data_IF_608503709081
#
_entry.id   IF_608503709081
#
_cell.length_a   1.000
_cell.length_b   1.000
_cell.length_c   1.000
_cell.angle_alpha   90.00
_cell.angle_beta   90.00
_cell.angle_gamma   90.00
#
_symmetry.space_group_name_H-M   'P 1'
#
loop_
_entity.id
_entity.type
_entity.pdbx_description
1 polymer ?
#
# COMPACT_ATOMS: atom_id res chain seq x y z
N UNK A 1 -11.43 12.17 -26.69
CA UNK A 1 -11.07 14.04 -26.26
C UNK A 1 -10.36 13.90 -24.75
N UNK A 2 -9.68 14.88 -24.54
CA UNK A 2 -8.80 15.42 -23.10
C UNK A 2 -9.53 16.40 -22.06
N UNK A 3 -9.62 16.08 -21.39
CA UNK A 3 -10.15 17.42 -20.44
C UNK A 3 -9.20 17.50 -18.88
N UNK A 4 -8.32 18.73 -18.94
CA UNK A 4 -7.56 18.55 -18.01
C UNK A 4 -7.34 19.78 -16.75
N UNK A 5 -8.06 19.51 -15.79
CA UNK A 5 -7.47 20.25 -14.46
C UNK A 5 -6.57 20.78 -13.34
N UNK A 6 -5.98 22.03 -13.45
CA UNK A 6 -4.63 22.28 -12.20
C UNK A 6 -5.40 22.84 -11.03
N UNK A 7 -4.24 22.73 -10.77
CA UNK A 7 -4.23 23.58 -9.21
C UNK A 7 -5.92 23.22 -8.08
N UNK A 8 -6.55 23.70 -7.13
CA UNK A 8 -7.92 23.24 -6.78
C UNK A 8 -8.92 23.47 -8.13
N UNK A 9 -8.74 23.40 -9.08
CA UNK A 9 -10.26 23.02 -10.04
C UNK A 9 -10.08 21.28 -10.06
N UNK A 10 -11.36 21.35 -9.70
CA UNK A 10 -12.38 19.85 -10.17
C UNK A 10 -12.90 19.48 -11.07
N UNK A 11 -13.15 18.75 -10.99
CA UNK A 11 -13.61 17.83 -12.39
C UNK A 11 -15.48 18.14 -11.62
N UNK A 12 -16.37 18.50 -12.71
CA UNK A 12 -17.82 18.50 -12.56
C UNK A 12 -18.49 17.39 -13.60
N UNK A 13 -19.37 16.99 -13.06
CA UNK A 13 -20.11 16.05 -13.61
C UNK A 13 -21.03 16.43 -14.70
N UNK A 14 -22.13 17.80 -14.86
CA UNK A 14 -22.10 18.25 -16.07
C UNK A 14 -21.52 18.68 -17.45
N UNK A 15 -20.23 18.77 -16.85
CA UNK A 15 -19.02 19.00 -18.05
C UNK A 15 -18.58 17.65 -18.47
N UNK A 16 -18.76 17.07 -17.86
CA UNK A 16 -17.86 15.33 -18.09
C UNK A 16 -18.94 14.65 -18.81
N UNK A 17 -20.47 14.76 -18.53
CA UNK A 17 -21.72 14.44 -19.35
C UNK A 17 -21.80 14.95 -20.40
N UNK A 18 -21.30 16.17 -20.64
CA UNK A 18 -21.42 16.94 -21.99
C UNK A 18 -20.63 16.76 -22.61
N UNK A 19 -19.25 16.62 -22.08
CA UNK A 19 -18.26 15.93 -23.08
C UNK A 19 -18.03 14.00 -23.52
N UNK A 20 -18.78 13.27 -22.99
CA UNK A 20 -19.36 12.28 -23.37
C UNK A 20 -20.21 12.20 -24.80
N UNK A 21 -21.43 13.01 -24.35
CA UNK A 21 -21.94 13.36 -25.47
C UNK A 21 -21.33 13.40 -26.55
N UNK A 22 -20.28 15.09 -26.61
CA UNK A 22 -19.50 15.72 -27.56
C UNK A 22 -18.92 14.44 -28.52
N UNK A 23 -17.96 13.35 -27.22
CA UNK A 23 -17.50 12.21 -27.89
C UNK A 23 -18.32 11.26 -29.04
N UNK A 24 -19.27 11.08 -28.48
CA UNK A 24 -20.40 9.74 -28.95
C UNK A 24 -20.86 10.73 -30.23
N UNK A 25 -21.02 11.99 -30.41
CA UNK A 25 -21.16 12.54 -31.78
C UNK A 25 -20.53 12.42 -32.41
N UNK A 26 -18.76 12.39 -32.34
CA UNK A 26 -17.75 12.84 -32.90
C UNK A 26 -17.24 11.61 -33.07
N UNK A 27 -17.90 10.44 -32.72
CA UNK A 27 -16.53 9.10 -32.61
C UNK A 27 -15.28 9.19 -32.03
N UNK A 28 -15.18 9.43 -31.17
CA UNK A 28 -14.22 9.39 -30.25
C UNK A 28 -14.13 8.05 -29.44
N UNK A 29 -13.00 7.49 -29.51
CA UNK A 29 -13.54 6.27 -28.33
C UNK A 29 -13.35 6.53 -27.16
N UNK A 30 -12.56 7.73 -26.35
CA UNK A 30 -12.71 7.80 -25.20
C UNK A 30 -12.62 9.33 -24.76
N UNK A 31 -13.30 9.60 -23.31
CA UNK A 31 -12.61 10.97 -23.05
C UNK A 31 -11.97 10.15 -21.73
N UNK A 32 -10.84 11.37 -21.38
CA UNK A 32 -9.71 11.16 -20.47
C UNK A 32 -10.06 12.31 -19.86
N UNK A 33 -9.72 12.26 -18.24
CA UNK A 33 -9.75 13.49 -17.89
C UNK A 33 -8.72 13.05 -16.82
N UNK A 34 -7.80 14.48 -16.62
CA UNK A 34 -7.05 14.62 -15.95
C UNK A 34 -6.76 15.75 -14.98
N UNK A 35 -6.73 15.15 -13.49
CA UNK A 35 -6.76 16.49 -12.65
C UNK A 35 -5.92 15.80 -10.99
N UNK A 36 -6.14 17.21 -10.03
CA UNK A 36 -5.20 16.43 -8.65
C UNK A 36 -6.06 15.62 -8.08
N UNK A 37 -7.07 14.91 -8.69
CA UNK A 37 -8.12 13.99 -8.01
C UNK A 37 -7.33 12.36 -8.23
N UNK A 38 -7.38 11.62 -6.99
CA UNK A 38 -6.85 10.45 -7.75
C UNK A 38 -7.60 9.28 -7.83
N UNK A 39 -7.46 8.72 -9.01
CA UNK A 39 -8.32 7.06 -9.01
C UNK A 39 -7.70 5.54 -8.99
N UNK A 40 -7.68 5.17 -8.16
CA UNK A 40 -7.55 3.73 -8.39
C UNK A 40 -7.16 2.94 -9.75
N UNK A 41 -7.78 3.24 -10.50
CA UNK A 41 -7.35 2.80 -11.69
C UNK A 41 -7.96 3.83 -12.49
N UNK A 42 -7.25 3.83 -14.03
CA UNK A 42 -7.77 4.58 -15.25
C UNK A 42 -9.31 4.35 -15.48
N UNK A 43 -10.28 3.27 -15.00
CA UNK A 43 -11.26 3.06 -15.38
C UNK A 43 -12.43 3.68 -14.45
N UNK A 44 -11.86 3.67 -13.11
CA UNK A 44 -12.28 4.22 -11.85
C UNK A 44 -12.60 5.82 -11.63
N UNK A 45 -13.28 6.49 -12.56
CA UNK A 45 -13.49 7.54 -12.47
C UNK A 45 -14.14 8.23 -11.07
N UNK A 46 -13.37 9.15 -10.57
CA UNK A 46 -13.77 9.52 -9.19
C UNK A 46 -15.12 10.75 -9.09
N UNK A 47 -15.66 10.73 -10.31
CA UNK A 47 -16.71 11.48 -10.52
C UNK A 47 -18.09 10.39 -11.19
N UNK A 48 -18.99 10.03 -10.28
CA UNK A 48 -20.52 9.13 -10.82
C UNK A 48 -20.40 9.76 -12.13
N UNK A 49 -20.88 9.11 -13.17
CA UNK A 49 -21.47 9.35 -14.46
C UNK A 49 -22.05 8.03 -15.06
N UNK A 50 -23.83 8.20 -15.52
CA UNK A 50 -24.40 7.24 -15.45
C UNK A 50 -23.55 6.41 -16.57
N UNK A 51 -23.86 4.90 -15.99
CA UNK A 51 -23.13 3.69 -17.42
C UNK A 51 -24.29 3.88 -18.91
N UNK A 52 -25.07 4.59 -18.85
CA UNK A 52 -25.56 4.60 -20.55
C UNK A 52 -24.57 5.66 -21.52
N UNK A 53 -24.11 6.87 -20.46
CA UNK A 53 -23.53 7.56 -21.38
C UNK A 53 -21.89 6.53 -21.89
N UNK A 54 -21.65 5.62 -21.10
CA UNK A 54 -20.47 5.19 -21.02
C UNK A 54 -20.37 3.91 -22.16
N UNK A 55 -21.16 3.64 -22.35
CA UNK A 55 -21.31 1.98 -23.28
C UNK A 55 -20.83 2.30 -24.69
N UNK A 56 -20.73 3.67 -24.94
CA UNK A 56 -19.82 3.63 -26.50
C UNK A 56 -18.66 4.10 -26.36
N UNK A 57 -18.64 5.02 -25.45
CA UNK A 57 -17.54 5.85 -25.00
C UNK A 57 -16.77 5.12 -23.95
N UNK A 58 -15.52 5.41 -23.81
CA UNK A 58 -14.76 4.67 -22.74
C UNK A 58 -14.64 6.53 -21.81
N UNK A 59 -14.54 6.13 -20.32
CA UNK A 59 -14.41 6.96 -19.73
C UNK A 59 -12.92 6.99 -18.67
N UNK A 60 -11.80 7.12 -19.13
CA UNK A 60 -10.87 6.92 -18.23
C UNK A 60 -10.63 8.27 -17.40
N UNK A 61 -9.62 8.35 -16.30
CA UNK A 61 -9.37 9.13 -15.30
C UNK A 61 -7.61 9.23 -14.95
N UNK A 62 -6.89 10.12 -15.11
CA UNK A 62 -5.45 9.91 -14.70
C UNK A 62 -5.45 11.49 -13.76
N UNK A 63 -4.48 10.96 -12.41
CA UNK A 63 -4.05 12.23 -12.16
C UNK A 63 -2.58 12.42 -12.71
N UNK A 64 -2.80 13.75 -11.92
CA UNK A 64 -1.25 14.74 -12.66
C UNK A 64 -0.18 13.75 -11.68
N UNK A 65 0.05 13.31 -10.49
CA UNK A 65 0.82 13.07 -9.65
C UNK A 65 1.22 11.23 -10.75
N UNK A 66 -0.26 10.68 -10.87
CA UNK A 66 0.41 9.27 -11.48
C UNK A 66 1.02 9.57 -12.90
N UNK A 67 0.73 10.43 -13.93
CA UNK A 67 1.61 10.50 -14.83
C UNK A 67 3.10 11.11 -14.81
N UNK A 68 3.34 12.18 -13.72
CA UNK A 68 4.25 12.03 -13.27
C UNK A 68 5.09 11.20 -12.62
N UNK A 69 4.83 10.45 -11.81
CA UNK A 69 5.14 9.56 -11.89
C UNK A 69 5.99 7.99 -12.70
N UNK A 70 4.65 7.69 -13.70
CA UNK A 70 4.83 6.95 -14.89
C UNK A 70 6.14 7.25 -15.67
N UNK A 71 6.26 8.88 -16.04
CA UNK A 71 7.36 9.50 -16.74
C UNK A 71 8.62 9.70 -15.71
N UNK A 72 8.95 9.73 -14.32
CA UNK A 72 10.22 9.39 -13.24
C UNK A 72 10.37 7.89 -13.83
N UNK A 73 9.27 7.16 -13.70
CA UNK A 73 9.72 5.49 -13.54
C UNK A 73 10.27 5.22 -15.17
N UNK A 74 9.65 5.56 -15.97
CA UNK A 74 10.45 5.04 -17.47
C UNK A 74 11.67 5.78 -17.69
N UNK A 75 11.82 6.85 -16.91
CA UNK A 75 12.97 7.69 -17.26
C UNK A 75 14.05 6.77 -16.52
N UNK A 76 14.14 6.29 -15.34
CA UNK A 76 15.00 5.35 -14.48
C UNK A 76 15.02 4.17 -15.33
N UNK A 77 14.29 3.26 -16.33
CA UNK A 77 13.86 1.45 -16.01
C UNK A 77 14.19 1.85 -17.54
N UNK A 78 13.85 2.26 -18.28
CA UNK A 78 13.94 2.16 -20.26
C UNK A 78 15.52 2.72 -20.24
N UNK A 79 16.22 1.55 -20.95
CA UNK A 79 17.40 2.01 -21.03
C UNK A 79 17.63 2.67 -22.61
N UNK A 80 16.72 2.62 -23.54
CA UNK A 80 16.50 2.97 -24.92
C UNK A 80 15.92 3.55 -25.06
N UNK A 81 15.32 4.85 -24.23
CA UNK A 81 14.31 6.10 -25.02
C UNK A 81 15.47 6.97 -25.87
N UNK A 82 14.76 7.52 -26.98
CA UNK A 82 15.34 8.15 -27.84
C UNK A 82 15.47 9.54 -27.38
N UNK A 83 16.31 10.63 -27.46
CA UNK A 83 17.15 11.35 -26.86
C UNK A 83 16.04 12.51 -27.02
N UNK A 84 15.25 12.79 -27.90
CA UNK A 84 14.26 13.84 -27.97
C UNK A 84 13.36 13.58 -26.42
N UNK A 85 12.83 12.39 -27.05
CA UNK A 85 11.77 11.60 -26.20
C UNK A 85 12.46 11.65 -24.87
N UNK A 86 13.38 11.53 -24.22
CA UNK A 86 13.88 11.68 -22.87
C UNK A 86 13.71 13.10 -22.74
N UNK A 87 14.36 13.70 -23.39
CA UNK A 87 14.22 15.22 -23.18
C UNK A 87 12.55 16.07 -22.85
N UNK A 88 12.05 15.65 -23.45
CA UNK A 88 10.60 16.07 -23.59
C UNK A 88 10.13 15.41 -22.04
N UNK A 89 10.66 14.30 -21.39
CA UNK A 89 9.81 13.72 -20.36
C UNK A 89 10.56 14.31 -19.26
N UNK A 90 11.96 14.54 -19.48
CA UNK A 90 12.62 15.14 -18.17
C UNK A 90 12.16 16.51 -18.08
N UNK A 91 11.64 17.36 -19.25
CA UNK A 91 10.68 18.57 -19.21
C UNK A 91 9.59 18.59 -18.59
N UNK A 92 8.99 17.42 -18.66
CA UNK A 92 7.59 17.23 -18.41
C UNK A 92 7.89 16.82 -16.30
N UNK A 93 8.57 16.34 -16.34
CA UNK A 93 9.02 16.06 -14.80
C UNK A 93 9.27 17.51 -14.21
N UNK A 94 9.99 17.95 -14.92
CA UNK A 94 10.64 19.25 -14.40
C UNK A 94 9.66 20.46 -13.98
N UNK A 95 8.72 20.39 -15.25
CA UNK A 95 7.23 21.35 -15.01
C UNK A 95 6.33 21.11 -14.04
N UNK A 96 6.88 19.41 -13.60
CA UNK A 96 5.25 18.85 -12.71
C UNK A 96 5.77 19.43 -11.16
N UNK A 97 7.16 19.17 -11.12
CA UNK A 97 7.68 19.32 -10.05
C UNK A 97 8.02 20.83 -9.25
N UNK A 98 7.29 22.14 -10.60
CA UNK A 98 7.90 23.62 -10.16
C UNK A 98 6.51 23.77 -9.71
N UNK A 99 5.97 24.35 -8.35
CA UNK A 99 4.85 25.14 -7.28
C UNK A 99 4.17 25.68 -8.52
N UNK A 100 4.54 26.45 -9.57
CA UNK A 100 3.31 27.14 -10.39
C UNK A 100 3.10 25.97 -11.26
N UNK A 101 3.15 25.00 -11.36
CA UNK A 101 2.60 23.57 -12.70
C UNK A 101 0.97 23.47 -11.32
N UNK A 102 0.70 23.81 -10.59
CA UNK A 102 -0.42 23.76 -9.54
C UNK A 102 -0.58 21.83 -9.88
N UNK A 103 0.28 21.04 -9.73
CA UNK A 103 0.08 19.33 -9.88
C UNK A 103 0.73 19.33 -8.02
N UNK A 104 -0.27 18.70 -7.60
CA UNK A 104 -0.75 18.63 -6.09
C UNK A 104 -0.58 17.23 -6.04
N UNK A 105 0.33 16.13 -5.09
CA UNK A 105 -0.13 15.31 -3.94
C UNK A 105 -1.33 15.32 -3.32
N UNK A 106 -1.68 14.05 -2.87
CA UNK A 106 -3.17 13.85 -1.71
C UNK A 106 -2.26 14.30 -0.35
N UNK A 107 -2.77 15.78 -0.19
CA UNK A 107 -1.90 16.27 0.87
C UNK A 107 -2.55 16.04 2.32
N UNK A 108 -3.49 16.21 2.22
CA UNK A 108 -5.15 16.06 3.43
C UNK A 108 -6.30 15.03 3.33
N UNK A 109 -6.72 14.69 4.60
CA UNK A 109 -7.86 14.01 4.80
C UNK A 109 -8.64 15.03 4.37
N UNK A 110 -10.01 14.40 4.25
CA UNK A 110 -11.59 15.10 4.19
C UNK A 110 -12.01 16.13 5.09
N UNK A 111 -12.43 17.04 4.90
CA UNK A 111 -13.11 17.96 5.85
C UNK A 111 -13.71 17.06 7.26
N UNK A 112 -14.50 15.73 7.08
CA UNK A 112 -15.28 15.34 8.07
C UNK A 112 -14.34 14.49 9.03
N UNK A 113 -12.98 14.11 8.52
CA UNK A 113 -12.07 13.41 9.10
C UNK A 113 -12.07 13.47 10.47
N UNK A 114 -11.90 14.56 10.88
CA UNK A 114 -11.93 14.72 12.72
C UNK A 114 -12.92 14.51 13.04
N UNK A 115 -14.46 14.74 12.69
CA UNK A 115 -15.49 14.55 13.34
C UNK A 115 -15.61 12.94 13.67
N UNK A 116 -15.10 12.02 12.02
CA UNK A 116 -15.16 10.47 12.75
C UNK A 116 -14.06 10.60 13.44
N UNK A 117 -13.15 10.40 13.66
CA UNK A 117 -12.13 10.18 14.65
C UNK A 117 -12.53 10.37 15.88
N UNK A 118 -13.78 11.41 16.08
CA UNK A 118 -14.19 11.58 17.58
C UNK A 118 -15.41 10.94 17.76
N UNK A 119 -16.45 10.48 16.83
CA UNK A 119 -16.86 9.99 16.98
C UNK A 119 -16.79 8.36 17.52
N UNK A 120 -15.39 8.18 16.66
CA UNK A 120 -15.36 6.48 17.26
C UNK A 120 -14.47 6.54 18.62
N UNK A 121 -13.51 7.51 19.13
CA UNK A 121 -13.36 8.17 20.25
C UNK A 121 -14.38 8.20 21.60
N UNK A 122 -15.30 8.25 20.93
CA UNK A 122 -16.58 8.70 21.78
C UNK A 122 -17.57 7.31 22.35
N UNK A 123 -16.83 6.14 20.98
CA UNK A 123 -17.49 5.45 20.86
C UNK A 123 -19.23 5.19 20.60
N UNK A 124 -19.44 6.26 19.89
CA UNK A 124 -20.25 6.51 18.65
C UNK A 124 -20.21 5.84 17.32
N UNK A 125 -21.79 5.27 17.32
CA UNK A 125 -21.56 4.33 16.16
C UNK A 125 -21.88 4.86 14.86
N UNK A 126 -20.84 4.15 13.82
CA UNK A 126 -21.00 4.55 12.40
C UNK A 126 -21.66 4.11 12.54
N UNK A 127 -21.87 4.80 10.78
CA UNK A 127 -23.23 4.54 9.85
C UNK A 127 -22.55 4.56 8.43
N UNK A 128 -22.29 3.18 8.05
CA UNK A 128 -21.47 2.77 6.51
C UNK A 128 -22.04 3.58 5.48
N UNK A 129 -23.69 4.19 5.68
CA UNK A 129 -24.02 4.42 3.98
C UNK A 129 -24.52 6.20 4.33
N UNK A 130 -23.56 7.03 5.59
CA UNK A 130 -23.69 7.96 5.13
C UNK A 130 -22.27 8.79 4.70
N UNK A 131 -22.48 10.17 4.00
CA UNK A 131 -21.67 10.81 3.17
C UNK A 131 -20.57 11.04 3.85
N UNK A 132 -20.46 11.06 5.13
CA UNK A 132 -19.35 11.49 6.18
C UNK A 132 -18.24 10.15 6.08
N UNK A 133 -18.86 8.87 5.52
CA UNK A 133 -18.33 7.60 6.07
C UNK A 133 -17.98 7.27 4.88
N UNK A 134 -18.06 7.23 3.92
CA UNK A 134 -18.06 7.50 2.07
C UNK A 134 -17.30 8.43 1.87
N UNK A 135 -17.02 9.78 2.38
CA UNK A 135 -16.12 10.57 1.78
C UNK A 135 -14.96 10.01 2.54
N UNK A 136 -15.05 9.97 3.45
CA UNK A 136 -13.65 9.54 4.85
C UNK A 136 -12.94 8.10 3.85
N UNK A 137 -13.92 7.14 3.33
CA UNK A 137 -12.85 5.65 2.72
C UNK A 137 -12.23 5.98 1.37
N UNK A 138 -13.56 7.20 0.63
CA UNK A 138 -13.10 7.69 -0.81
C UNK A 138 -11.69 8.14 -0.80
N UNK A 139 -11.65 9.38 0.60
CA UNK A 139 -9.82 10.00 0.88
C UNK A 139 -8.90 9.03 0.94
N UNK A 140 -9.56 8.20 1.80
CA UNK A 140 -8.34 7.03 2.24
C UNK A 140 -7.91 6.51 1.14
N UNK A 141 -8.61 6.08 0.02
CA UNK A 141 -8.49 5.62 -1.06
C UNK A 141 -7.33 6.24 -2.22
N UNK A 142 -7.68 7.67 -2.09
CA UNK A 142 -6.45 8.25 -2.39
C UNK A 142 -5.64 8.56 -2.07
N UNK A 143 -5.45 8.51 -0.54
CA UNK A 143 -3.92 8.56 -0.07
C UNK A 143 -3.17 7.34 -0.53
N UNK A 144 -4.37 5.31 -0.25
CA UNK A 144 -3.27 4.70 -0.89
C UNK A 144 -2.76 4.85 -1.85
N UNK A 145 -2.90 5.77 -2.96
CA UNK A 145 -2.48 5.73 -4.35
C UNK A 145 -1.74 6.46 -4.31
N UNK A 146 -1.95 7.35 -3.78
CA UNK A 146 -0.70 8.44 -3.71
C UNK A 146 0.38 7.77 -2.54
N UNK A 147 0.36 7.36 -2.01
CA UNK A 147 2.06 6.39 -0.95
C UNK A 147 2.05 5.16 -2.48
N UNK A 148 0.86 4.58 -2.73
CA UNK A 148 1.60 3.68 -3.90
C UNK A 148 2.92 4.11 -5.01
N UNK A 149 2.02 4.97 -5.18
CA UNK A 149 3.03 6.35 -6.06
C UNK A 149 4.33 7.00 -5.64
N UNK A 150 4.25 7.34 -4.15
CA UNK A 150 5.57 7.60 -3.54
C UNK A 150 6.54 6.79 -3.69
N UNK A 151 6.32 5.63 -3.19
CA UNK A 151 7.25 4.33 -2.85
C UNK A 151 7.33 4.27 -4.49
N UNK A 152 6.32 3.98 -5.48
CA UNK A 152 6.95 3.41 -6.77
C UNK A 152 8.04 4.86 -7.26
N UNK A 153 8.23 6.29 -7.07
CA UNK A 153 9.35 7.31 -7.24
C UNK A 153 10.40 7.13 -6.35
N UNK A 154 10.44 6.49 -5.03
CA UNK A 154 11.55 6.43 -4.24
C UNK A 154 11.99 4.74 -4.72
N UNK A 155 12.03 3.88 -4.86
CA UNK A 155 12.11 2.34 -4.91
C UNK A 155 12.66 1.93 -6.71
N UNK A 156 12.08 3.25 -7.22
CA UNK A 156 12.16 3.02 -8.84
C UNK A 156 11.83 1.40 -9.21
N UNK A 157 10.55 1.03 -8.50
CA UNK A 157 10.14 -0.33 -8.37
C UNK A 157 8.83 0.34 -8.48
N UNK A 158 7.80 -0.56 -9.51
CA UNK A 158 6.29 -0.22 -9.51
C UNK A 158 5.94 -0.91 -8.03
N UNK A 159 5.51 -0.09 -7.27
CA UNK A 159 4.53 -0.73 -6.24
C UNK A 159 3.13 -0.46 -6.82
N UNK A 160 2.10 -1.57 -6.47
CA UNK A 160 0.81 -1.63 -6.71
C UNK A 160 -0.29 -1.76 -5.49
N UNK A 161 -1.50 -1.21 -5.47
CA UNK A 161 -2.35 -2.15 -4.01
C UNK A 161 -2.70 -2.66 -4.27
N UNK A 162 -2.71 -3.88 -3.21
CA UNK A 162 -3.07 -5.26 -3.28
C UNK A 162 -4.91 -4.82 -3.17
N UNK A 163 -5.31 -5.95 -4.31
CA UNK A 163 -6.70 -5.30 -3.95
C UNK A 163 -7.37 -6.95 -3.96
N UNK A 164 -8.41 -7.30 -3.63
CA UNK A 164 -9.33 -8.53 -4.12
C UNK A 164 -9.55 -8.31 -5.67
N UNK A 165 -10.26 -9.31 -6.42
CA UNK A 165 -10.08 -9.46 -8.07
C UNK A 165 -11.76 -8.73 -8.24
N UNK A 166 -12.46 -8.90 -7.35
CA UNK A 166 -13.91 -8.03 -7.02
C UNK A 166 -13.98 -6.70 -6.89
N UNK A 167 -12.42 -6.12 -5.83
CA UNK A 167 -12.30 -4.75 -5.71
C UNK A 167 -12.01 -4.11 -7.09
N UNK A 168 -11.25 -4.85 -7.62
CA UNK A 168 -10.49 -4.29 -8.87
C UNK A 168 -11.39 -3.75 -9.88
N UNK A 169 -12.46 -4.77 -10.21
CA UNK A 169 -13.64 -4.24 -11.23
C UNK A 169 -14.48 -3.74 -11.02
N UNK A 170 -14.59 -3.71 -9.54
CA UNK A 170 -16.16 -2.71 -9.39
C UNK A 170 -15.55 -1.84 -7.88
N UNK A 171 -15.11 -0.96 -8.17
CA UNK A 171 -14.90 0.76 -7.12
C UNK A 171 -16.06 0.97 -6.28
N UNK A 172 -17.51 0.40 -6.26
CA UNK A 172 -18.43 0.76 -5.64
C UNK A 172 -18.58 -0.55 -4.80
N UNK A 173 -18.69 -1.70 -5.19
CA UNK A 173 -18.43 -2.47 -4.23
C UNK A 173 -17.27 -2.56 -2.80
N UNK A 174 -16.37 -2.34 -3.51
CA UNK A 174 -14.98 -1.63 -2.87
C UNK A 174 -15.32 -0.92 -1.30
N UNK A 175 -15.81 0.19 -2.14
CA UNK A 175 -16.25 1.61 -1.09
C UNK A 175 -17.13 1.24 -0.30
N UNK A 176 -17.93 0.22 -0.14
CA UNK A 176 -19.28 0.16 0.36
C UNK A 176 -18.57 -1.09 0.99
N UNK A 177 -17.63 -2.09 0.99
CA UNK A 177 -17.18 -3.06 2.02
C UNK A 177 -16.28 -2.64 3.06
N UNK A 178 -14.96 -1.10 2.58
CA UNK A 178 -14.19 -0.87 3.25
C UNK A 178 -15.22 0.46 3.72
N UNK A 179 -15.99 0.72 3.25
CA UNK A 179 -16.73 1.79 4.73
C UNK A 179 -18.05 0.87 5.87
N UNK A 180 -18.05 -0.59 5.20
CA UNK A 180 -18.27 -1.44 6.69
C UNK A 180 -17.28 -1.87 7.29
N UNK A 181 -16.26 -1.96 6.97
CA UNK A 181 -15.00 -2.38 7.39
C UNK A 181 -14.32 -1.40 9.04
N UNK A 182 -14.29 -0.22 8.52
CA UNK A 182 -13.92 0.81 8.55
C UNK A 182 -15.45 1.08 10.34
N UNK A 183 -16.49 1.12 9.75
CA UNK A 183 -17.31 1.11 10.78
C UNK A 183 -17.67 0.08 11.53
N UNK A 184 -16.96 -1.96 11.47
CA UNK A 184 -16.90 -2.36 12.49
C UNK A 184 -15.49 -2.46 13.22
N UNK A 185 -14.30 -2.47 12.38
CA UNK A 185 -12.94 -2.67 13.05
C UNK A 185 -12.45 -1.33 13.60
N UNK A 186 -13.01 -0.32 13.14
CA UNK A 186 -12.50 1.48 13.85
C UNK A 186 -10.86 1.42 13.08
N UNK A 187 -10.92 0.93 11.94
CA UNK A 187 -9.39 0.75 11.39
C UNK A 187 -9.48 0.92 9.49
N UNK A 188 -8.91 1.74 8.85
CA UNK A 188 -8.30 2.21 7.93
C UNK A 188 -7.19 1.29 7.22
N UNK A 189 -7.26 0.22 6.44
CA UNK A 189 -6.38 -0.77 5.74
C UNK A 189 -5.89 -0.57 4.38
N UNK A 190 -4.42 -0.64 4.13
CA UNK A 190 -3.71 -0.45 2.77
C UNK A 190 -2.65 -1.71 2.98
N UNK A 191 -2.88 -2.02 1.48
CA UNK A 191 -1.56 -3.54 1.47
C UNK A 191 -1.02 -3.57 0.66
N UNK A 192 -0.02 -2.97 0.29
CA UNK A 192 1.03 -2.31 -0.91
C UNK A 192 1.83 -3.84 -1.40
N UNK A 193 2.07 -4.26 -2.47
CA UNK A 193 2.63 -5.32 -3.24
C UNK A 193 3.86 -4.57 -4.10
N UNK A 194 5.11 -4.93 -3.03
CA UNK A 194 6.39 -3.93 -3.52
C UNK A 194 7.41 -5.46 -4.28
N UNK A 195 7.51 -5.15 -5.44
CA UNK A 195 8.60 -5.99 -6.15
C UNK A 195 9.81 -6.90 -5.80
N UNK A 196 9.71 -7.91 -5.30
CA UNK A 196 10.99 -8.77 -4.68
C UNK A 196 11.13 -8.20 -3.36
N UNK A 197 10.24 -7.47 -2.66
CA UNK A 197 10.45 -7.74 -1.34
C UNK A 197 9.49 -9.08 -0.66
N UNK A 198 10.31 -9.02 0.25
CA UNK A 198 9.95 -10.34 1.48
C UNK A 198 8.45 -10.79 1.60
N UNK A 199 7.76 -9.58 1.64
CA UNK A 199 6.35 -10.04 1.90
C UNK A 199 5.59 -8.66 1.27
N UNK A 200 3.99 -8.42 1.39
CA UNK A 200 3.22 -7.92 1.19
C UNK A 200 3.46 -6.41 2.55
N UNK A 201 3.54 -5.35 1.87
CA UNK A 201 4.06 -4.52 3.01
C UNK A 201 1.98 -4.01 3.46
N UNK A 202 1.74 -4.39 4.97
CA UNK A 202 0.13 -4.24 5.39
C UNK A 202 0.42 -2.60 6.05
N UNK A 203 -0.39 -2.26 5.97
CA UNK A 203 -0.44 -0.79 6.57
C UNK A 203 -1.70 -0.36 7.74
N UNK A 204 -1.90 -0.09 8.39
CA UNK A 204 -3.17 -0.15 9.62
C UNK A 204 -3.14 1.24 10.46
N UNK A 205 -4.39 2.06 9.87
CA UNK A 205 -4.30 3.33 10.78
C UNK A 205 -5.96 2.98 11.55
N UNK A 206 -5.67 2.87 12.86
CA UNK A 206 -6.49 2.08 13.67
C UNK A 206 -6.84 3.41 14.18
N UNK A 207 -8.18 4.10 14.10
CA UNK A 207 -8.85 5.37 14.53
C UNK A 207 -9.31 5.27 16.21
N UNK A 208 -9.33 3.86 16.50
CA UNK A 208 -9.51 3.40 17.97
C UNK A 208 -8.19 3.93 18.93
N UNK A 209 -7.04 3.66 18.24
CA UNK A 209 -5.86 3.60 19.10
C UNK A 209 -5.00 4.65 18.36
N UNK A 210 -5.72 5.33 17.61
CA UNK A 210 -5.36 6.67 17.11
C UNK A 210 -3.49 6.48 16.64
N UNK A 211 -3.20 5.30 16.17
CA UNK A 211 -2.31 4.72 15.81
C UNK A 211 -1.83 4.33 13.90
N UNK A 212 -1.03 4.42 13.37
CA UNK A 212 -0.37 3.73 12.49
C UNK A 212 0.57 2.63 12.83
N UNK A 213 0.31 1.58 12.00
CA UNK A 213 1.53 0.60 11.92
C UNK A 213 1.00 -0.41 10.55
N UNK A 214 2.74 -0.48 10.50
CA UNK A 214 3.02 -0.73 9.12
C UNK A 214 4.36 -1.83 9.23
N UNK A 215 3.55 -3.07 8.64
CA UNK A 215 4.09 -4.41 9.25
C UNK A 215 4.26 -5.44 7.62
N UNK A 216 5.41 -6.76 8.27
CA UNK A 216 5.26 -7.20 6.60
C UNK A 216 5.10 -8.57 7.48
N UNK A 217 5.27 -9.56 6.95
CA UNK A 217 4.75 -10.86 7.71
C UNK A 217 5.78 -12.21 6.84
N UNK A 218 6.48 -12.79 7.10
CA UNK A 218 7.27 -13.94 6.63
C UNK A 218 7.25 -15.31 7.14
N UNK A 219 7.45 -16.38 6.05
CA UNK A 219 7.35 -17.69 6.89
C UNK A 219 8.62 -17.62 7.68
N UNK A 220 8.90 -18.89 9.30
CA UNK A 220 9.75 -19.18 10.06
C UNK A 220 10.29 -19.51 9.17
N UNK A 221 11.69 -20.16 9.28
CA UNK A 221 12.93 -21.32 8.67
C UNK A 221 12.51 -22.74 8.78
N UNK A 222 11.46 -23.48 8.16
CA UNK A 222 11.21 -24.48 8.18
C UNK A 222 12.38 -25.85 9.10
N UNK A 223 13.49 -25.57 7.79
CA UNK A 223 14.65 -26.42 8.51
C UNK A 223 15.16 -25.96 10.21
N UNK A 224 14.71 -25.30 11.00
CA UNK A 224 15.23 -25.11 12.14
C UNK A 224 14.30 -25.43 13.16
N UNK A 225 14.51 -26.56 13.85
CA UNK A 225 13.91 -26.51 15.13
C UNK A 225 13.36 -26.44 16.29
N UNK A 226 14.03 -25.15 16.66
CA UNK A 226 13.93 -24.72 17.66
C UNK A 226 13.61 -23.09 17.55
N UNK A 227 12.64 -22.47 18.23
CA UNK A 227 12.24 -20.99 18.28
C UNK A 227 13.16 -20.12 18.74
N UNK A 228 13.78 -20.18 19.19
CA UNK A 228 15.49 -19.58 18.99
C UNK A 228 16.15 -19.62 17.98
N UNK A 229 16.32 -20.58 16.99
CA UNK A 229 17.12 -20.53 16.14
C UNK A 229 15.79 -20.10 15.27
N UNK A 230 15.02 -19.81 15.17
CA UNK A 230 14.06 -19.46 14.00
C UNK A 230 14.11 -17.80 14.38
N UNK A 231 14.25 -17.18 15.37
CA UNK A 231 13.58 -15.87 15.54
C UNK A 231 15.63 -15.53 15.23
N UNK A 232 16.51 -16.19 15.50
CA UNK A 232 18.01 -15.81 15.36
C UNK A 232 18.03 -15.47 14.18
N UNK A 233 17.56 -16.07 13.37
CA UNK A 233 17.63 -16.07 11.84
C UNK A 233 16.84 -14.70 11.10
N UNK A 234 15.87 -14.17 12.03
CA UNK A 234 14.87 -13.28 11.77
C UNK A 234 15.75 -12.02 12.03
N UNK A 235 16.68 -11.94 13.55
CA UNK A 235 17.12 -10.71 13.98
C UNK A 235 18.40 -10.34 13.71
N UNK A 236 18.78 -11.60 12.71
CA UNK A 236 20.34 -11.40 12.18
C UNK A 236 20.05 -10.34 10.96
N UNK A 237 18.77 -10.29 10.29
CA UNK A 237 19.10 -9.30 9.29
C UNK A 237 18.82 -8.24 9.62
N UNK A 238 18.21 -7.44 10.65
CA UNK A 238 18.52 -6.32 11.50
C UNK A 238 19.72 -6.07 11.98
N UNK A 239 20.70 -6.90 12.04
CA UNK A 239 21.73 -6.59 13.03
C UNK A 239 22.44 -5.23 12.94
N UNK A 240 22.33 -4.62 11.74
CA UNK A 240 22.75 -2.73 11.99
C UNK A 240 21.76 -2.19 11.64
N UNK A 241 20.65 -2.36 12.22
CA UNK A 241 19.21 -1.75 12.29
C UNK A 241 18.92 -1.18 13.31
N UNK A 242 18.74 0.22 13.67
CA UNK A 242 18.49 0.41 15.22
C UNK A 242 17.23 0.16 15.42
N UNK A 243 16.88 -1.03 16.60
CA UNK A 243 15.87 -1.51 17.34
C UNK A 243 14.81 -0.53 17.34
N UNK A 244 14.76 0.63 17.90
CA UNK A 244 14.22 1.58 17.74
C UNK A 244 12.53 1.26 18.37
N UNK A 245 11.71 1.48 17.62
CA UNK A 245 10.28 0.86 17.98
C UNK A 245 9.29 -0.11 16.97
N UNK A 246 10.49 -1.01 16.36
CA UNK A 246 10.52 -2.38 15.54
C UNK A 246 10.06 -3.68 17.05
N UNK A 247 8.90 -4.41 16.31
CA UNK A 247 8.97 -5.20 17.38
C UNK A 247 8.32 -6.52 16.90
N UNK A 248 8.40 -7.95 16.69
CA UNK A 248 8.24 -9.28 16.29
C UNK A 248 6.96 -9.83 16.56
N UNK A 249 6.41 -10.19 15.99
CA UNK A 249 5.29 -10.77 16.69
C UNK A 249 5.40 -12.24 16.03
N UNK A 250 5.25 -13.77 16.76
CA UNK A 250 5.65 -14.78 16.72
C UNK A 250 4.03 -15.65 16.42
N UNK A 251 3.66 -16.26 15.21
CA UNK A 251 2.61 -17.00 15.03
C UNK A 251 2.72 -18.29 15.16
N UNK A 252 1.98 -18.64 16.20
CA UNK A 252 2.07 -20.27 16.14
C UNK A 252 1.02 -21.29 16.17
N UNK A 253 1.62 -22.35 15.82
CA UNK A 253 0.55 -23.80 14.85
C UNK A 253 -0.76 -23.66 16.10
N UNK A 254 -2.30 -24.43 14.97
CA UNK A 254 -3.03 -24.56 16.46
C UNK A 254 -3.71 -23.28 17.21
N UNK A 255 -3.77 -21.92 16.08
CA UNK A 255 -4.32 -20.72 16.15
C UNK A 255 -4.10 -20.15 17.68
N UNK A 256 -3.11 -20.51 18.19
CA UNK A 256 -2.42 -19.47 19.92
C UNK A 256 -2.54 -18.16 19.49
N UNK A 257 -2.35 -17.71 20.34
CA UNK A 257 -2.29 -16.25 20.30
C UNK A 257 -1.11 -15.77 19.85
N UNK A 258 -0.42 -14.47 19.20
CA UNK A 258 0.59 -13.94 18.65
C UNK A 258 1.36 -13.65 20.02
N UNK A 259 2.44 -13.87 20.12
CA UNK A 259 3.40 -13.53 21.25
C UNK A 259 4.31 -12.31 20.69
N UNK A 260 4.43 -11.18 20.78
CA UNK A 260 5.21 -10.36 20.72
C UNK A 260 6.20 -9.80 21.75
N UNK A 261 7.27 -9.44 20.93
CA UNK A 261 8.43 -8.84 22.01
C UNK A 261 9.32 -7.83 20.94
N UNK A 262 10.16 -6.50 21.68
CA UNK A 262 10.85 -5.78 20.72
C UNK A 262 11.83 -6.22 20.42
N UNK A 263 12.37 -5.68 19.08
CA UNK A 263 13.76 -6.47 18.43
C UNK A 263 14.85 -6.77 19.29
N UNK A 264 15.19 -5.29 20.12
CA UNK A 264 15.66 -4.91 21.10
C UNK A 264 16.00 -6.56 22.62
N UNK A 265 14.81 -6.36 22.88
CA UNK A 265 14.61 -8.24 23.41
C UNK A 265 14.91 -8.77 23.13
N UNK A 266 14.82 -8.89 21.75
CA UNK A 266 14.89 -10.32 21.17
C UNK A 266 16.44 -10.19 20.41
N UNK A 267 17.31 -9.07 20.52
CA UNK A 267 18.97 -9.27 20.16
C UNK A 267 19.38 -9.91 21.14
N UNK A 268 18.93 -9.47 22.67
CA UNK A 268 19.35 -10.03 24.04
C UNK A 268 19.00 -11.36 24.12
N UNK A 269 17.71 -12.00 24.73
CA UNK A 269 17.24 -13.21 24.48
C UNK A 269 16.27 -13.33 23.45
N UNK A 270 16.46 -14.67 22.11
CA UNK A 270 15.48 -14.70 21.39
C UNK A 270 14.60 -15.88 21.68
N UNK A 271 14.76 -16.59 23.33
CA UNK A 271 13.68 -16.94 23.48
C UNK A 271 12.02 -16.40 24.37
N UNK A 272 13.03 -15.26 24.50
CA UNK A 272 11.91 -14.05 25.38
C UNK A 272 10.43 -14.06 24.77
N UNK A 273 9.93 -14.50 23.47
CA UNK A 273 8.89 -14.12 22.55
C UNK A 273 8.38 -16.00 22.58
N UNK A 274 8.62 -17.00 23.33
CA UNK A 274 8.22 -18.22 24.02
C UNK A 274 6.63 -18.21 23.82
N UNK A 275 6.14 -19.28 23.90
CA UNK A 275 4.83 -19.17 24.49
C UNK A 275 5.07 -20.40 25.70
N UNK A 276 3.80 -19.99 26.42
CA UNK A 276 3.54 -20.74 27.75
C UNK A 276 4.12 -21.93 27.46
N UNK A 277 3.32 -22.15 26.13
CA UNK A 277 3.71 -24.18 25.72
C UNK A 277 5.20 -24.00 24.95
N UNK A 278 6.45 -24.67 25.44
CA UNK A 278 7.76 -24.96 24.96
C UNK A 278 8.14 -25.51 23.72
N UNK A 279 6.95 -26.37 23.66
CA UNK A 279 7.28 -27.12 22.45
C UNK A 279 6.37 -26.93 21.12
N UNK A 280 5.86 -25.23 21.40
CA UNK A 280 5.38 -25.31 19.92
C UNK A 280 6.73 -24.02 19.46
N UNK A 281 6.61 -24.10 18.34
CA UNK A 281 7.57 -23.50 17.61
C UNK A 281 6.68 -22.58 16.55
N UNK A 282 7.32 -21.49 16.03
CA UNK A 282 6.35 -20.17 15.64
C UNK A 282 6.30 -20.58 14.19
N UNK A 283 5.37 -20.58 13.12
CA UNK A 283 5.39 -20.67 11.60
C UNK A 283 5.69 -19.45 10.88
N UNK A 284 5.31 -18.93 11.18
CA UNK A 284 5.60 -17.43 10.55
C UNK A 284 5.71 -15.95 11.97
N UNK A 285 6.53 -15.47 10.97
CA UNK A 285 6.99 -13.37 11.39
C UNK A 285 6.59 -12.60 11.02
N UNK A 286 5.60 -11.55 12.21
CA UNK A 286 5.36 -10.69 11.82
C UNK A 286 6.48 -9.68 12.13
N UNK A 287 6.73 -8.64 11.00
CA UNK A 287 7.87 -7.52 11.76
C UNK A 287 7.09 -6.25 11.85
N UNK A 288 7.16 -5.35 12.82
CA UNK A 288 5.29 -4.09 12.80
C UNK A 288 6.73 -3.12 13.24
N UNK A 289 5.95 -1.80 12.93
CA UNK A 289 6.02 -0.59 13.63
C UNK A 289 5.00 -0.03 14.19
N UNK A 290 4.71 0.40 14.91
CA UNK A 290 3.30 1.33 15.86
C UNK A 290 4.07 2.64 15.99
N UNK A 291 3.20 3.45 15.38
CA UNK A 291 3.34 4.84 15.87
C UNK A 291 2.12 5.60 16.17
N UNK A 292 2.20 5.85 17.67
CA UNK A 292 1.36 6.25 18.40
C UNK A 292 1.10 8.25 17.81
N UNK A 293 -0.05 8.35 17.45
CA UNK A 293 -0.17 10.18 16.64
C UNK A 293 -0.43 11.33 18.36
N UNK A 294 -1.45 10.26 18.82
CA UNK A 294 -2.37 11.07 20.02
C UNK A 294 -3.64 12.14 19.43
N UNK A 295 -3.30 13.28 19.37
CA UNK A 295 -4.46 14.43 18.89
C UNK A 295 -3.72 14.34 17.64
N UNK A 296 -2.73 14.40 16.99
CA UNK A 296 -2.46 14.54 15.46
C UNK A 296 -2.97 13.55 14.70
N UNK A 297 -3.56 12.75 14.97
CA UNK A 297 -3.92 11.77 14.25
C UNK A 297 -5.33 12.22 13.87
N UNK A 298 -6.29 12.70 14.63
CA UNK A 298 -7.53 13.59 13.99
C UNK A 298 -7.25 15.07 13.21
N UNK A 299 -6.35 15.57 13.20
CA UNK A 299 -5.79 16.41 12.25
C UNK A 299 -5.51 15.91 10.22
N UNK A 300 -6.42 16.83 9.69
CA UNK A 300 -6.25 15.83 8.13
C UNK A 300 -4.98 16.08 7.48
N UNK A 301 -3.96 17.35 7.71
CA UNK A 301 -2.75 17.00 7.13
C UNK A 301 -1.91 16.27 7.95
N UNK A 302 -1.67 16.47 9.53
CA UNK A 302 -0.88 15.96 10.18
C UNK A 302 -0.64 14.43 9.80
N UNK A 303 -2.05 13.66 9.59
CA UNK A 303 -2.31 12.34 9.63
C UNK A 303 -1.18 12.08 8.60
N UNK A 304 -1.78 12.54 6.92
CA UNK A 304 -1.26 11.89 6.12
C UNK A 304 0.50 12.45 5.89
N UNK A 305 1.27 13.41 6.50
CA UNK A 305 2.62 13.46 6.71
C UNK A 305 2.96 12.34 7.95
N UNK A 306 2.39 12.28 9.04
CA UNK A 306 2.49 11.06 10.07
C UNK A 306 2.64 9.57 9.30
N UNK A 307 1.69 9.88 8.52
CA UNK A 307 1.60 8.60 7.61
C UNK A 307 2.48 8.08 6.59
N UNK A 308 2.96 8.89 5.55
CA UNK A 308 3.65 8.91 4.93
C UNK A 308 5.40 8.37 5.19
N UNK A 309 5.58 9.30 6.29
CA UNK A 309 6.98 9.59 7.23
C UNK A 309 6.51 7.64 7.56
N UNK A 310 5.82 7.31 8.43
CA UNK A 310 5.87 5.91 9.33
C UNK A 310 6.16 5.00 8.24
N UNK A 311 5.65 5.03 6.84
CA UNK A 311 5.67 4.22 5.87
C UNK A 311 6.53 4.18 5.21
N UNK A 312 7.14 5.28 5.09
CA UNK A 312 9.33 5.57 4.93
C UNK A 312 9.87 4.81 5.55
N UNK A 313 10.04 5.09 6.51
CA UNK A 313 10.50 4.91 8.02
C UNK A 313 10.72 3.32 7.53
N UNK A 314 9.39 2.99 7.54
CA UNK A 314 9.26 1.87 8.34
C UNK A 314 10.07 0.59 6.79
N UNK A 315 9.88 0.96 5.30
CA UNK A 315 10.12 0.13 4.85
C UNK A 315 11.94 0.24 4.21
N UNK A 316 12.53 1.47 4.36
CA UNK A 316 14.06 2.00 5.13
C UNK A 316 14.36 0.86 5.94
N UNK A 317 13.86 0.68 7.32
CA UNK A 317 14.73 0.33 8.43
C UNK A 317 14.08 -1.27 8.15
N UNK A 318 13.01 -1.88 7.84
CA UNK A 318 12.36 -3.08 7.70
C UNK A 318 12.32 -4.06 6.85
N UNK A 319 11.92 -3.04 5.49
CA UNK A 319 11.06 -3.21 4.24
C UNK A 319 12.12 -3.95 3.19
N UNK A 320 13.09 -3.24 3.18
CA UNK A 320 14.67 -3.12 2.22
C UNK A 320 15.35 -4.80 2.85
N UNK A 321 15.31 -4.49 4.17
CA UNK A 321 16.24 -4.87 5.01
C UNK A 321 15.92 -6.55 5.27
N UNK A 322 14.26 -7.09 4.71
CA UNK A 322 13.72 -7.76 5.15
C UNK A 322 13.81 -9.18 3.81
N UNK A 323 14.45 -10.34 4.62
CA UNK A 323 14.15 -11.45 3.16
C UNK A 323 13.06 -12.34 3.68
N UNK A 324 12.61 -12.97 2.38
CA UNK A 324 11.34 -14.28 2.82
C UNK A 324 12.73 -15.44 2.98
N UNK A 325 11.91 -16.58 3.90
CA UNK A 325 12.79 -17.61 4.02
C UNK A 325 12.10 -18.42 2.72
N UNK A 326 13.34 -19.06 1.91
CA UNK A 326 13.13 -19.99 0.85
C UNK A 326 13.72 -21.24 0.92
N UNK A 327 12.54 -22.41 0.99
CA UNK A 327 12.90 -23.85 1.71
C UNK A 327 14.52 -24.49 0.88
N UNK A 328 15.45 -24.52 1.02
CA UNK A 328 16.64 -25.30 0.62
C UNK A 328 15.99 -26.37 -0.65
N UNK A 329 16.59 -26.19 -1.98
CA UNK A 329 16.62 -27.62 -2.81
C UNK A 329 16.65 -28.63 -2.11
N UNK A 330 15.63 -29.78 -2.52
CA UNK A 330 15.58 -31.06 -2.46
C UNK A 330 17.03 -31.87 -3.01
N UNK A 331 17.90 -32.27 -1.76
CA UNK A 331 19.29 -33.01 -2.37
C UNK A 331 18.69 -34.25 -2.67
N UNK A 332 19.56 -34.96 -3.84
CA UNK A 332 19.51 -36.22 -3.86
C UNK A 332 19.93 -36.89 -2.30
N UNK A 333 19.96 -38.02 -2.52
CA UNK A 333 20.29 -38.94 -1.31
C UNK A 333 21.34 -39.67 -2.23
N UNK A 334 23.09 -39.49 -1.89
CA UNK A 334 24.17 -39.40 -2.05
C UNK A 334 24.34 -40.94 -2.76
N UNK A 335 24.02 -42.11 -2.15
CA UNK A 335 23.41 -43.46 -2.38
C UNK A 335 23.07 -43.70 -4.18
N UNK A 336 21.80 -42.80 -3.36
CA UNK A 336 21.15 -43.12 -4.54
C UNK A 336 21.78 -42.26 -6.29
N UNK A 337 22.63 -41.47 -6.11
CA UNK A 337 23.45 -40.51 -7.16
C UNK A 337 24.46 -41.67 -7.32
N UNK A 338 25.20 -42.49 -6.77
CA UNK A 338 25.84 -43.28 -7.21
C UNK A 338 25.66 -44.79 -8.21
N UNK A 339 24.36 -45.61 -7.42
CA UNK A 339 23.41 -46.19 -7.71
C UNK A 339 23.11 -45.53 -9.43
N UNK A 340 22.68 -44.77 -9.79
CA UNK A 340 22.48 -44.18 -11.38
C UNK A 340 23.58 -43.85 -11.83
N UNK A 341 24.71 -43.30 -11.59
CA UNK A 341 25.28 -43.21 -12.09
C UNK A 341 26.49 -44.45 -12.61
N UNK A 342 26.02 -45.49 -11.55
CA UNK A 342 26.68 -46.96 -11.97
C UNK A 342 26.14 -47.78 -13.03
N UNK A 343 24.77 -47.52 -12.99
CA UNK A 343 23.45 -48.16 -14.23
C UNK A 343 24.05 -47.49 -15.60
N UNK A 344 24.50 -46.23 -15.52
CA UNK A 344 24.68 -45.54 -16.81
C UNK A 344 25.76 -45.86 -17.41
N UNK A 345 26.78 -46.59 -16.56
CA UNK A 345 28.17 -47.37 -17.97
C UNK A 345 27.55 -48.36 -18.43
#
# INVERSE_FOLDING_TARGET
MIEAKIGNSTLNEEQICRYLELAKIHNFDAVVTISNQFAVLATHHPIKVSKKLTRRVDLFHWSWTYLRTQADYQLRVEENIDAEQKYILEEMVRYFDHKSSGVQSFDSMNKEWRNVCLKVKNKERLLKTTDEILNTVSAWHQEQRDLSLMLTRELGAPVNIKLSRAHKSDSEARLKDDSAFLCEKETLICQLHIPDAASVLTIDASLANRTISCSMEVLAPGDKKTTKARVNWLVRQFAKIEPGAIRVGAKWPGGSQITWSYLENLRDDPSTIQTENPNLVPHRFIVQTVLDMAGKFSGQRTFIEGLEKTVAEFYHSVGENLTEWVPPAPKFENARVEDILETAE
#
